data_IF_859110048480
#
_entry.id   IF_859110048480
#
_cell.length_a   1.000
_cell.length_b   1.000
_cell.length_c   1.000
_cell.angle_alpha   90.00
_cell.angle_beta   90.00
_cell.angle_gamma   90.00
#
_symmetry.space_group_name_H-M   'P 1'
#
loop_
_entity.id
_entity.type
_entity.pdbx_description
1 polymer ?
#
# COMPACT_ATOMS: atom_id res chain seq x y z
N UNK A 1 7.53 -13.86 2.43
CA UNK A 1 6.93 -12.73 3.36
C UNK A 1 5.73 -12.57 2.78
N UNK A 2 4.49 -12.36 3.05
CA UNK A 2 3.32 -11.89 2.33
C UNK A 2 2.78 -10.42 2.73
N UNK A 3 2.50 -9.77 2.46
CA UNK A 3 2.22 -8.36 2.95
C UNK A 3 0.33 -8.53 2.92
N UNK A 4 -0.07 -8.27 3.68
CA UNK A 4 -1.58 -7.91 3.88
C UNK A 4 -1.91 -6.47 4.02
N UNK A 5 -2.82 -5.83 3.26
CA UNK A 5 -3.27 -4.44 3.81
C UNK A 5 -5.09 -4.88 3.34
N UNK A 6 -5.46 -4.75 4.92
CA UNK A 6 -6.81 -4.56 4.86
C UNK A 6 -7.18 -2.55 4.67
N UNK A 7 -8.45 -2.33 3.92
CA UNK A 7 -8.35 -0.99 4.25
C UNK A 7 -10.28 -1.15 4.27
N UNK A 8 -10.69 0.11 4.91
CA UNK A 8 -12.22 0.46 4.85
C UNK A 8 -12.33 1.99 5.39
N UNK A 9 -13.30 2.02 5.18
CA UNK A 9 -13.82 3.58 5.07
C UNK A 9 -13.45 4.35 3.79
N UNK A 10 -12.86 4.42 2.63
CA UNK A 10 -12.15 4.65 1.96
C UNK A 10 -13.39 5.00 1.13
N UNK A 11 -13.09 6.18 0.36
CA UNK A 11 -14.45 6.68 -0.81
C UNK A 11 -14.41 5.81 -1.96
N UNK A 12 -15.06 6.14 -3.16
CA UNK A 12 -15.59 4.85 -4.25
C UNK A 12 -14.58 5.09 -5.34
N UNK A 13 -13.54 6.39 -5.38
CA UNK A 13 -12.60 6.47 -6.30
C UNK A 13 -11.55 6.27 -5.72
N UNK A 14 -11.16 5.68 -4.60
CA UNK A 14 -9.98 5.47 -4.12
C UNK A 14 -9.29 4.24 -5.00
N UNK A 15 -8.04 4.52 -4.80
CA UNK A 15 -6.79 3.23 -5.46
C UNK A 15 -6.25 3.27 -4.20
N UNK A 16 -5.58 1.74 -3.91
CA UNK A 16 -4.40 1.09 -2.80
C UNK A 16 -2.86 0.92 -3.88
N UNK A 17 -2.25 2.00 -3.42
CA UNK A 17 -0.38 1.73 -4.28
C UNK A 17 0.59 1.11 -2.99
N UNK A 18 0.79 0.18 -3.18
CA UNK A 18 2.26 -0.58 -2.23
C UNK A 18 3.07 0.07 -2.80
N UNK A 19 4.33 0.91 -1.95
CA UNK A 19 5.50 2.20 -1.93
C UNK A 19 6.39 0.90 -1.59
N UNK A 20 7.94 0.65 -2.36
CA UNK A 20 8.84 0.06 -1.76
C UNK A 20 10.09 0.99 -2.35
N UNK A 21 10.97 0.40 -1.50
CA UNK A 21 12.43 1.05 -2.00
C UNK A 21 12.85 1.58 -3.47
N UNK A 22 11.93 0.62 -4.27
CA UNK A 22 11.60 0.73 -5.57
C UNK A 22 11.06 1.45 -6.02
N UNK A 23 10.18 1.96 -5.68
CA UNK A 23 9.06 3.00 -6.02
C UNK A 23 8.02 1.97 -6.09
N UNK A 24 6.54 2.80 -7.09
CA UNK A 24 5.55 1.98 -7.04
C UNK A 24 5.75 0.51 -7.45
N UNK A 25 5.37 -0.50 -6.54
CA UNK A 25 5.13 -1.61 -7.22
C UNK A 25 3.81 -2.22 -7.44
N UNK A 26 2.76 -1.70 -6.85
CA UNK A 26 1.49 -1.80 -7.03
C UNK A 26 0.23 -1.12 -7.24
N UNK A 27 -0.32 -1.12 -7.78
CA UNK A 27 -1.78 -0.05 -7.88
C UNK A 27 -3.14 -0.79 -8.37
N UNK A 28 -3.74 -0.59 -6.77
CA UNK A 28 -5.24 -1.23 -8.07
C UNK A 28 -6.51 -0.23 -6.66
N UNK A 29 -7.76 -0.96 -7.76
CA UNK A 29 -8.74 0.34 -6.94
C UNK A 29 -8.63 -0.37 -6.23
N UNK A 30 -9.67 0.17 -5.30
CA UNK A 30 -10.51 -0.60 -4.24
C UNK A 30 -12.11 -1.03 -4.84
N UNK A 31 -12.99 -1.76 -4.07
CA UNK A 31 -13.93 -2.25 -4.51
C UNK A 31 -15.08 -0.47 -4.13
N UNK A 32 -15.71 -0.33 -5.09
CA UNK A 32 -16.63 0.72 -4.75
C UNK A 32 -17.21 1.30 -3.42
N UNK A 33 -17.11 -0.33 -2.56
CA UNK A 33 -18.09 -0.04 -0.78
C UNK A 33 -16.62 0.77 0.10
N UNK A 34 -15.72 1.00 -1.06
CA UNK A 34 -14.57 1.74 0.32
C UNK A 34 -13.46 0.52 1.03
N UNK A 35 -13.97 -0.93 0.83
CA UNK A 35 -13.28 -1.46 1.94
C UNK A 35 -13.04 -2.48 1.06
N UNK A 36 -11.69 -3.06 1.16
CA UNK A 36 -10.90 -4.46 0.31
C UNK A 36 -10.09 -5.20 1.13
N UNK A 37 -9.15 -6.22 0.55
CA UNK A 37 -7.97 -6.67 0.90
C UNK A 37 -6.61 -6.59 -0.03
N UNK A 38 -5.55 -5.84 0.45
CA UNK A 38 -4.74 -6.44 -0.93
C UNK A 38 -3.87 -7.41 -0.50
N UNK A 39 -3.76 -8.61 -0.87
CA UNK A 39 -2.39 -9.45 -0.66
C UNK A 39 -1.49 -9.28 -1.48
N UNK A 40 0.15 -9.35 -1.52
CA UNK A 40 0.96 -8.93 -2.24
C UNK A 40 2.30 -10.10 -1.55
N UNK A 41 2.54 -10.93 -2.19
CA UNK A 41 4.06 -12.02 -2.05
C UNK A 41 5.46 -11.55 -2.62
N UNK A 42 6.20 -11.15 -1.69
CA UNK A 42 7.54 -10.44 -1.84
C UNK A 42 8.83 -11.32 -0.88
N UNK A 43 10.27 -11.20 -1.17
CA UNK A 43 11.01 -11.67 -0.59
C UNK A 43 11.84 -10.13 0.40
N UNK A 44 12.79 -10.14 1.17
CA UNK A 44 13.58 -8.77 1.14
C UNK A 44 14.52 -8.54 0.20
N UNK A 45 14.97 -9.44 -0.46
CA UNK A 45 15.66 -9.16 -1.62
C UNK A 45 15.02 -8.38 -2.47
N UNK A 46 13.82 -7.98 -2.62
CA UNK A 46 13.20 -7.72 -3.51
C UNK A 46 12.59 -6.04 -2.99
N UNK A 47 12.65 -6.13 -1.64
CA UNK A 47 11.90 -4.77 -1.64
C UNK A 47 12.37 -4.71 0.29
N UNK A 48 12.89 -3.38 0.89
CA UNK A 48 13.43 -3.42 1.74
C UNK A 48 12.35 -2.86 3.02
N UNK A 49 11.60 -2.27 2.04
CA UNK A 49 10.12 -1.43 2.91
C UNK A 49 8.86 -1.64 2.36
N UNK A 50 8.11 -1.46 2.49
CA UNK A 50 6.66 -1.36 2.29
C UNK A 50 5.71 -0.51 3.00
N UNK A 51 5.45 0.82 2.29
CA UNK A 51 4.61 1.34 2.53
C UNK A 51 3.00 1.59 1.72
N UNK A 52 2.09 1.67 2.38
CA UNK A 52 0.62 1.19 1.44
C UNK A 52 0.09 3.20 1.33
N UNK A 53 -0.32 3.31 0.51
CA UNK A 53 -1.07 4.54 0.38
C UNK A 53 -2.23 4.52 -0.23
N UNK A 54 -2.97 5.09 0.46
CA UNK A 54 -4.65 4.78 0.10
C UNK A 54 -5.10 6.61 -1.16
N UNK A 55 -5.13 6.95 -2.17
CA UNK A 55 -5.11 7.58 -2.98
C UNK A 55 -6.59 8.30 -3.71
N UNK A 56 -7.40 9.04 -3.74
CA UNK A 56 -8.32 9.46 -4.65
C UNK A 56 -8.01 9.51 -5.92
N UNK A 57 -9.19 9.44 -6.70
CA UNK A 57 -8.69 9.90 -8.18
C UNK A 57 -7.90 11.46 -8.35
N UNK A 58 -7.08 11.13 -9.62
CA UNK A 58 -6.16 12.08 -9.41
C UNK A 58 -7.36 13.47 -9.92
N UNK A 59 -7.12 14.33 -9.65
CA UNK A 59 -8.06 15.92 -9.75
C UNK A 59 -7.38 16.38 -11.18
N UNK A 60 -5.72 16.06 -11.33
CA UNK A 60 -5.28 16.92 -12.61
C UNK A 60 -4.29 15.81 -13.10
N UNK A 61 -4.66 15.63 -14.93
CA UNK A 61 -3.75 14.53 -15.52
C UNK A 61 -2.31 14.58 -15.48
N UNK A 62 -1.71 13.59 -14.92
CA UNK A 62 -0.29 13.75 -15.07
C UNK A 62 -0.06 13.48 -13.20
N UNK A 63 -0.29 13.85 -12.46
CA UNK A 63 -0.30 14.31 -11.13
C UNK A 63 -0.90 13.26 -10.46
N UNK A 64 -0.52 12.42 -8.95
CA UNK A 64 -1.00 11.50 -7.96
C UNK A 64 -2.35 12.20 -7.53
N UNK A 65 -3.24 11.46 -7.65
CA UNK A 65 -4.43 12.27 -6.78
C UNK A 65 -4.19 12.02 -5.43
N UNK A 66 -4.75 12.82 -4.41
CA UNK A 66 -4.92 13.56 -2.97
C UNK A 66 -4.61 12.19 -2.01
N UNK A 67 -4.06 12.26 -0.59
CA UNK A 67 -4.29 11.12 0.05
C UNK A 67 -5.37 11.14 1.01
N UNK A 68 -6.17 9.46 0.08
CA UNK A 68 -6.84 9.69 1.84
C UNK A 68 -6.25 9.11 3.37
N UNK A 69 -5.74 7.97 3.17
CA UNK A 69 -4.84 7.72 3.98
C UNK A 69 -3.01 7.44 3.29
N UNK A 70 -2.30 7.13 4.71
CA UNK A 70 -0.76 6.54 4.32
C UNK A 70 -0.20 5.64 5.73
N UNK A 71 0.61 4.53 5.49
CA UNK A 71 1.13 4.21 6.30
C UNK A 71 2.73 4.84 6.51
N UNK A 72 2.91 4.26 7.81
CA UNK A 72 4.60 4.47 7.97
C UNK A 72 4.91 3.26 7.35
N UNK A 73 6.13 3.21 6.77
CA UNK A 73 7.41 2.32 5.85
C UNK A 73 7.27 1.12 7.16
N UNK A 74 6.85 -0.19 6.74
CA UNK A 74 6.98 -1.25 7.31
C UNK A 74 8.32 -1.66 6.60
N UNK A 75 9.59 -2.22 7.85
CA UNK A 75 11.13 -2.87 7.13
C UNK A 75 10.25 -4.26 7.48
N UNK A 76 11.27 -4.73 6.01
CA UNK A 76 10.93 -6.26 5.56
C UNK A 76 12.23 -7.32 6.05
N UNK A 77 13.27 -6.56 6.44
CA UNK A 77 14.56 -7.19 6.92
C UNK A 77 14.30 -8.45 8.06
N UNK A 78 15.05 -8.71 8.61
CA UNK A 78 14.80 -10.15 9.49
C UNK A 78 15.03 -9.55 11.02
N UNK A 79 14.07 -8.39 11.48
CA UNK A 79 14.37 -7.75 13.03
C UNK A 79 12.95 -7.62 13.51
N UNK A 80 12.17 -7.79 12.71
CA UNK A 80 10.73 -7.83 13.54
C UNK A 80 10.66 -8.96 14.43
N UNK A 81 11.03 -8.94 15.36
CA UNK A 81 10.56 -10.25 16.42
C UNK A 81 11.23 -11.85 16.53
N UNK A 82 12.44 -11.52 17.25
CA UNK A 82 12.82 -12.72 18.48
C UNK A 82 12.60 -11.69 19.08
N UNK A 83 10.99 -11.33 19.67
CA UNK A 83 11.03 -11.16 21.73
C UNK A 83 11.60 -12.27 22.45
N UNK A 84 12.46 -12.38 23.17
CA UNK A 84 13.07 -13.46 24.01
C UNK A 84 12.26 -13.14 25.38
#
# INVERSE_FOLDING_TARGET
MTVRLEVSGAAADCTVRLVTDQGVLLTTPLPAAGTGVVEWRTTPAHAAYVRAEVRHAPAVPGLPGAFAALTNPVFLDAAAGTGG
#
